data_IF_023141861129
#
_entry.id   IF_023141861129
#
_cell.length_a   1.000
_cell.length_b   1.000
_cell.length_c   1.000
_cell.angle_alpha   90.00
_cell.angle_beta   90.00
_cell.angle_gamma   90.00
#
_symmetry.space_group_name_H-M   'P 1'
#
loop_
_entity.id
_entity.type
_entity.pdbx_description
1 polymer ?
2 non-polymer ?
3 non-polymer ?
4 water ?
#
# COMPACT_ATOMS: atom_id res chain seq x y z
N UNK A 26 -0.64 28.49 2.60
CA UNK A 26 -0.51 27.31 1.75
C UNK A 26 0.02 26.13 2.57
N UNK A 27 -0.26 24.93 2.11
CA UNK A 27 -0.01 23.71 2.88
C UNK A 27 1.29 23.04 2.44
N UNK A 28 1.94 22.41 3.41
CA UNK A 28 3.23 21.73 3.21
C UNK A 28 3.11 20.33 3.78
N UNK A 29 3.34 19.33 2.94
CA UNK A 29 3.12 17.93 3.31
C UNK A 29 4.43 17.19 3.51
N UNK A 30 4.42 16.23 4.43
CA UNK A 30 5.53 15.31 4.65
C UNK A 30 5.04 13.90 4.37
N UNK A 31 5.67 13.22 3.41
CA UNK A 31 5.28 11.89 3.00
C UNK A 31 6.32 10.93 3.58
N UNK A 32 5.98 10.28 4.69
CA UNK A 32 6.85 9.29 5.32
C UNK A 32 6.71 8.00 4.52
N UNK A 33 7.65 7.74 3.62
CA UNK A 33 7.58 6.59 2.74
C UNK A 33 7.18 6.97 1.33
N UNK A 34 7.95 7.87 0.72
CA UNK A 34 7.53 8.46 -0.55
C UNK A 34 7.75 7.52 -1.73
N UNK A 35 8.72 6.62 -1.64
CA UNK A 35 8.91 5.61 -2.68
C UNK A 35 7.95 4.43 -2.56
N UNK A 36 7.01 4.50 -1.60
CA UNK A 36 6.05 3.44 -1.39
C UNK A 36 4.96 3.42 -2.44
N UNK A 37 4.06 2.44 -2.30
CA UNK A 37 3.01 2.27 -3.30
C UNK A 37 1.96 3.36 -3.17
N UNK A 38 1.67 3.80 -1.96
CA UNK A 38 0.75 4.92 -1.76
C UNK A 38 1.51 6.25 -1.67
N UNK A 39 2.73 6.23 -1.11
CA UNK A 39 3.54 7.43 -1.08
C UNK A 39 3.86 7.95 -2.47
N UNK A 40 4.11 7.04 -3.41
CA UNK A 40 4.36 7.47 -4.79
C UNK A 40 3.11 8.10 -5.39
N UNK A 41 1.93 7.60 -5.02
CA UNK A 41 0.69 8.24 -5.45
C UNK A 41 0.53 9.61 -4.80
N UNK A 42 0.91 9.74 -3.53
CA UNK A 42 0.83 11.03 -2.86
C UNK A 42 1.84 12.02 -3.44
N UNK A 43 3.02 11.53 -3.83
CA UNK A 43 4.02 12.40 -4.44
C UNK A 43 3.57 12.89 -5.81
N UNK A 44 2.75 12.11 -6.50
CA UNK A 44 2.30 12.51 -7.83
C UNK A 44 1.08 13.41 -7.77
N UNK A 45 0.26 13.29 -6.72
CA UNK A 45 -1.06 13.93 -6.68
C UNK A 45 -1.03 15.22 -5.87
N UNK A 46 -0.26 15.26 -4.78
CA UNK A 46 -0.22 16.47 -3.96
C UNK A 46 0.21 17.71 -4.75
N UNK A 47 1.29 17.69 -5.57
CA UNK A 47 1.65 18.92 -6.29
C UNK A 47 0.76 19.22 -7.49
N UNK A 48 -0.33 18.47 -7.67
CA UNK A 48 -1.26 18.80 -8.75
C UNK A 48 -1.92 20.16 -8.48
N UNK A 49 -2.27 20.85 -9.57
CA UNK A 49 -2.83 22.19 -9.47
C UNK A 49 -4.26 22.18 -8.94
N UNK A 50 -5.02 21.13 -9.22
CA UNK A 50 -6.42 21.06 -8.80
C UNK A 50 -6.60 20.26 -7.52
N UNK A 51 -5.52 19.94 -6.82
CA UNK A 51 -5.61 19.16 -5.60
C UNK A 51 -6.11 20.03 -4.45
N UNK A 52 -7.05 19.53 -3.64
CA UNK A 52 -7.56 20.31 -2.50
C UNK A 52 -6.45 20.86 -1.62
N UNK A 53 -6.66 22.08 -1.13
CA UNK A 53 -5.68 22.85 -0.35
C UNK A 53 -4.38 23.08 -1.10
N UNK A 54 -4.37 22.86 -2.42
CA UNK A 54 -3.22 23.14 -3.23
C UNK A 54 -3.04 24.62 -3.41
N UNK A 55 -1.82 25.06 -3.76
CA UNK A 55 -0.63 24.26 -4.07
C UNK A 55 0.02 23.60 -2.84
N UNK A 56 0.79 22.54 -3.06
CA UNK A 56 1.39 21.76 -2.00
C UNK A 56 2.90 21.75 -2.13
N UNK A 57 3.60 22.07 -1.04
CA UNK A 57 5.01 21.79 -0.91
C UNK A 57 5.16 20.41 -0.29
N UNK A 58 6.01 19.57 -0.88
CA UNK A 58 6.05 18.14 -0.56
C UNK A 58 7.47 17.76 -0.18
N UNK A 59 7.66 17.32 1.06
CA UNK A 59 8.85 16.59 1.46
C UNK A 59 8.55 15.10 1.40
N UNK A 60 9.51 14.32 0.93
CA UNK A 60 9.33 12.89 0.86
C UNK A 60 10.45 12.11 1.53
N UNK A 61 10.11 11.37 2.58
CA UNK A 61 11.08 10.64 3.39
C UNK A 61 11.19 9.20 2.89
N UNK A 62 12.42 8.69 2.88
CA UNK A 62 12.71 7.30 2.55
C UNK A 62 14.16 7.03 2.97
N UNK A 63 14.61 5.80 2.72
CA UNK A 63 15.98 5.39 2.98
C UNK A 63 16.82 5.34 1.71
N UNK A 64 16.30 4.70 0.67
CA UNK A 64 17.06 4.46 -0.56
C UNK A 64 17.31 5.78 -1.30
N UNK A 65 18.20 5.78 -2.29
CA UNK A 65 18.32 6.95 -3.15
C UNK A 65 17.13 7.05 -4.10
N UNK A 66 16.91 8.26 -4.59
CA UNK A 66 15.76 8.56 -5.44
C UNK A 66 15.81 7.72 -6.71
N UNK A 67 14.85 6.80 -6.92
CA UNK A 67 14.87 5.96 -8.12
C UNK A 67 14.49 6.72 -9.38
N UNK A 68 14.26 6.00 -10.48
CA UNK A 68 14.02 6.64 -11.77
C UNK A 68 12.54 6.90 -12.05
N UNK A 69 11.64 6.21 -11.35
CA UNK A 69 10.21 6.44 -11.48
C UNK A 69 9.69 7.46 -10.47
N UNK A 70 10.58 8.10 -9.72
CA UNK A 70 10.24 9.12 -8.75
C UNK A 70 10.86 10.48 -9.10
N UNK A 71 11.56 10.56 -10.23
CA UNK A 71 12.42 11.69 -10.54
C UNK A 71 11.68 12.90 -11.11
N UNK A 72 10.60 12.69 -11.87
CA UNK A 72 9.92 13.77 -12.56
C UNK A 72 8.77 14.36 -11.74
N UNK A 73 8.90 14.38 -10.42
CA UNK A 73 7.95 15.02 -9.53
C UNK A 73 8.64 16.14 -8.75
N UNK A 74 7.96 17.28 -8.55
CA UNK A 74 8.55 18.39 -7.77
C UNK A 74 8.50 18.12 -6.27
N UNK A 75 9.23 17.09 -5.84
CA UNK A 75 9.23 16.64 -4.46
C UNK A 75 10.60 16.88 -3.85
N UNK A 76 10.62 17.37 -2.62
CA UNK A 76 11.87 17.62 -1.90
C UNK A 76 12.27 16.35 -1.16
N UNK A 77 13.03 15.49 -1.84
CA UNK A 77 13.41 14.19 -1.32
C UNK A 77 14.32 14.33 -0.10
N UNK A 78 14.15 13.39 0.84
CA UNK A 78 14.95 13.33 2.06
C UNK A 78 15.26 11.87 2.36
N UNK A 79 16.55 11.57 2.56
CA UNK A 79 17.00 10.23 2.91
C UNK A 79 17.15 10.14 4.42
N UNK A 80 16.42 9.21 5.04
CA UNK A 80 16.42 9.07 6.48
C UNK A 80 15.83 7.72 6.85
N UNK A 81 16.50 7.01 7.75
CA UNK A 81 15.97 5.82 8.39
C UNK A 81 15.22 6.23 9.66
N UNK A 82 13.88 6.14 9.62
CA UNK A 82 13.07 6.59 10.74
C UNK A 82 13.11 5.65 11.93
N UNK A 83 13.79 4.52 11.82
CA UNK A 83 13.98 3.70 13.02
C UNK A 83 15.10 4.23 13.89
N UNK A 84 16.08 4.92 13.30
CA UNK A 84 17.18 5.54 14.03
C UNK A 84 16.71 6.90 14.53
N UNK A 85 16.60 7.09 15.85
CA UNK A 85 16.09 8.37 16.36
C UNK A 85 17.03 9.55 16.12
N UNK A 86 18.32 9.31 15.85
CA UNK A 86 19.24 10.40 15.58
C UNK A 86 19.09 10.92 14.16
N UNK A 87 19.10 10.02 13.17
CA UNK A 87 18.85 10.45 11.79
C UNK A 87 17.49 11.10 11.64
N UNK A 88 16.53 10.72 12.49
CA UNK A 88 15.20 11.34 12.44
C UNK A 88 15.23 12.75 13.02
N UNK A 89 15.98 12.95 14.12
CA UNK A 89 16.19 14.31 14.61
C UNK A 89 17.05 15.12 13.65
N UNK A 90 18.09 14.50 13.10
CA UNK A 90 18.95 15.17 12.12
C UNK A 90 18.15 15.69 10.94
N UNK A 91 17.46 14.79 10.24
CA UNK A 91 16.91 15.12 8.92
C UNK A 91 15.60 15.88 9.00
N UNK A 92 14.84 15.72 10.09
CA UNK A 92 13.50 16.26 10.15
C UNK A 92 13.37 17.52 11.01
N UNK A 93 14.31 17.77 11.93
CA UNK A 93 14.25 19.00 12.72
C UNK A 93 14.32 20.27 11.88
N UNK A 94 15.16 20.38 10.83
CA UNK A 94 15.11 21.60 10.01
C UNK A 94 13.78 21.86 9.36
N UNK A 95 12.97 20.81 9.13
CA UNK A 95 11.67 20.98 8.48
C UNK A 95 10.73 21.73 9.43
N UNK A 96 10.53 23.01 9.16
CA UNK A 96 9.74 23.89 10.01
C UNK A 96 8.30 24.03 9.54
N UNK A 97 8.10 24.09 8.23
CA UNK A 97 6.84 24.51 7.63
C UNK A 97 5.82 23.38 7.48
N UNK A 98 6.12 22.17 7.97
CA UNK A 98 5.23 21.04 7.75
C UNK A 98 3.85 21.35 8.33
N UNK A 99 2.83 21.31 7.47
CA UNK A 99 1.44 21.45 7.90
C UNK A 99 0.73 20.11 8.04
N UNK A 100 1.05 19.14 7.18
CA UNK A 100 0.40 17.84 7.22
C UNK A 100 1.44 16.74 7.06
N UNK A 101 1.17 15.60 7.70
CA UNK A 101 2.06 14.45 7.68
C UNK A 101 1.28 13.24 7.18
N UNK A 102 1.92 12.46 6.30
CA UNK A 102 1.31 11.27 5.70
C UNK A 102 2.24 10.08 5.97
N UNK A 103 2.00 9.40 7.08
CA UNK A 103 2.77 8.22 7.43
C UNK A 103 2.26 7.03 6.63
N UNK A 104 3.10 6.48 5.76
CA UNK A 104 2.63 5.47 4.82
C UNK A 104 3.71 4.41 4.59
N UNK A 105 4.36 4.00 5.68
CA UNK A 105 5.45 3.02 5.64
C UNK A 105 5.25 2.00 6.75
N UNK A 106 6.04 0.93 6.70
CA UNK A 106 6.01 -0.09 7.74
C UNK A 106 7.27 -0.95 7.64
N UNK A 107 7.38 -1.92 8.54
CA UNK A 107 8.53 -2.83 8.62
C UNK A 107 8.05 -4.21 9.02
N UNK A 108 8.55 -5.24 8.33
CA UNK A 108 8.15 -6.62 8.54
C UNK A 108 9.14 -7.34 9.46
N UNK A 109 8.60 -8.23 10.29
CA UNK A 109 9.40 -9.00 11.23
C UNK A 109 8.82 -10.41 11.32
N UNK A 110 9.51 -11.28 12.07
CA UNK A 110 9.12 -12.68 12.13
C UNK A 110 7.77 -12.85 12.82
N UNK A 111 7.59 -12.23 13.99
CA UNK A 111 6.33 -12.29 14.71
C UNK A 111 5.66 -10.92 14.72
N UNK A 112 4.40 -10.91 15.14
CA UNK A 112 3.67 -9.65 15.25
C UNK A 112 4.18 -8.81 16.41
N UNK A 113 4.65 -9.46 17.48
CA UNK A 113 5.21 -8.74 18.61
C UNK A 113 6.40 -7.91 18.18
N UNK A 114 7.26 -8.48 17.33
CA UNK A 114 8.39 -7.71 16.82
C UNK A 114 7.94 -6.58 15.91
N UNK A 115 6.83 -6.77 15.19
CA UNK A 115 6.30 -5.70 14.36
C UNK A 115 5.75 -4.57 15.22
N UNK A 116 5.12 -4.90 16.36
CA UNK A 116 4.65 -3.86 17.27
C UNK A 116 5.80 -3.00 17.76
N UNK A 117 6.93 -3.63 18.08
CA UNK A 117 8.07 -2.88 18.61
C UNK A 117 8.71 -2.02 17.53
N UNK A 118 8.99 -2.62 16.37
CA UNK A 118 9.70 -1.91 15.30
C UNK A 118 8.87 -0.77 14.75
N UNK A 119 7.58 -1.01 14.48
CA UNK A 119 6.74 0.00 13.86
C UNK A 119 6.28 1.06 14.86
N UNK A 120 6.12 0.69 16.14
CA UNK A 120 5.85 1.70 17.14
C UNK A 120 7.00 2.68 17.32
N UNK A 121 8.23 2.17 17.27
CA UNK A 121 9.38 3.05 17.42
C UNK A 121 9.57 3.93 16.20
N UNK A 122 9.32 3.38 15.00
CA UNK A 122 9.45 4.16 13.77
C UNK A 122 8.49 5.34 13.79
N UNK A 123 7.23 5.10 14.17
CA UNK A 123 6.26 6.19 14.23
C UNK A 123 6.59 7.16 15.35
N UNK A 124 7.09 6.64 16.48
CA UNK A 124 7.39 7.52 17.61
C UNK A 124 8.56 8.44 17.30
N UNK A 125 9.61 7.92 16.67
CA UNK A 125 10.76 8.77 16.32
C UNK A 125 10.34 9.93 15.44
N UNK A 126 9.44 9.68 14.48
CA UNK A 126 9.00 10.72 13.56
C UNK A 126 8.18 11.77 14.29
N UNK A 127 7.24 11.33 15.14
CA UNK A 127 6.33 12.26 15.79
C UNK A 127 7.04 13.06 16.87
N UNK A 128 7.98 12.45 17.59
CA UNK A 128 8.74 13.17 18.62
C UNK A 128 9.45 14.38 18.03
N UNK A 129 9.83 14.31 16.76
CA UNK A 129 10.54 15.42 16.15
C UNK A 129 9.57 16.45 15.59
N UNK A 130 8.55 15.98 14.85
CA UNK A 130 7.73 16.87 14.05
C UNK A 130 6.87 17.78 14.93
N UNK A 131 6.19 17.18 15.92
CA UNK A 131 5.19 17.93 16.68
C UNK A 131 5.78 19.17 17.35
N UNK A 132 6.93 19.12 18.05
CA UNK A 132 7.45 20.36 18.65
C UNK A 132 8.11 21.29 17.64
N UNK A 133 8.80 20.74 16.63
CA UNK A 133 9.59 21.55 15.71
C UNK A 133 8.80 22.08 14.53
N UNK A 134 7.48 21.87 14.50
CA UNK A 134 6.64 22.36 13.40
C UNK A 134 5.47 23.15 13.99
N UNK A 135 5.52 24.48 13.93
CA UNK A 135 4.49 25.29 14.61
C UNK A 135 3.13 25.27 13.92
N UNK A 136 3.06 24.89 12.65
CA UNK A 136 1.82 24.93 11.90
C UNK A 136 1.22 23.55 11.64
N UNK A 137 1.71 22.52 12.33
CA UNK A 137 1.24 21.16 12.10
C UNK A 137 -0.25 21.03 12.42
N UNK A 138 -1.06 20.76 11.39
CA UNK A 138 -2.50 20.60 11.52
C UNK A 138 -2.93 19.15 11.66
N UNK A 139 -2.37 18.25 10.85
CA UNK A 139 -2.94 16.91 10.71
C UNK A 139 -1.84 15.88 10.52
N UNK A 140 -2.07 14.68 11.06
CA UNK A 140 -1.23 13.51 10.82
C UNK A 140 -2.14 12.37 10.39
N UNK A 141 -1.87 11.80 9.22
CA UNK A 141 -2.64 10.69 8.70
C UNK A 141 -1.76 9.44 8.68
N UNK A 142 -2.27 8.35 9.23
CA UNK A 142 -1.53 7.11 9.40
C UNK A 142 -2.22 6.01 8.63
N UNK A 143 -1.49 5.32 7.77
CA UNK A 143 -2.07 4.26 6.95
C UNK A 143 -1.84 2.91 7.60
N UNK A 144 -2.93 2.23 7.98
CA UNK A 144 -2.82 0.85 8.45
C UNK A 144 -3.44 -0.07 7.42
N UNK A 145 -4.27 -1.01 7.86
CA UNK A 145 -4.82 -1.89 6.85
C UNK A 145 -5.96 -2.75 7.34
N UNK A 146 -6.53 -3.48 6.38
CA UNK A 146 -7.62 -4.40 6.68
C UNK A 146 -7.17 -5.55 7.58
N UNK A 147 -5.85 -5.73 7.79
CA UNK A 147 -5.39 -6.63 8.83
C UNK A 147 -5.89 -6.23 10.21
N UNK A 148 -6.21 -4.95 10.41
CA UNK A 148 -6.82 -4.50 11.66
C UNK A 148 -8.03 -5.35 12.04
N UNK A 149 -8.73 -5.90 11.06
CA UNK A 149 -9.94 -6.69 11.32
C UNK A 149 -9.70 -8.19 11.29
N UNK A 150 -8.86 -8.69 10.40
CA UNK A 150 -8.63 -10.13 10.28
C UNK A 150 -7.45 -10.63 11.12
N UNK A 151 -6.57 -9.74 11.56
CA UNK A 151 -5.45 -10.12 12.39
C UNK A 151 -4.14 -10.21 11.64
N UNK A 152 -3.06 -10.47 12.36
CA UNK A 152 -1.73 -10.54 11.71
C UNK A 152 -1.62 -11.75 10.79
N UNK A 153 -0.65 -11.66 9.87
CA UNK A 153 -0.40 -12.69 8.87
C UNK A 153 -0.53 -14.11 9.43
N UNK A 154 0.13 -14.36 10.57
CA UNK A 154 0.20 -15.71 11.10
C UNK A 154 -1.16 -16.21 11.55
N UNK A 155 -1.99 -15.33 12.09
CA UNK A 155 -3.29 -15.71 12.64
C UNK A 155 -4.42 -15.64 11.63
N UNK A 156 -4.14 -15.27 10.38
CA UNK A 156 -5.20 -15.02 9.42
C UNK A 156 -5.89 -16.32 9.04
N UNK A 157 -7.21 -16.30 9.06
CA UNK A 157 -8.01 -17.50 8.89
C UNK A 157 -8.01 -18.43 10.08
N UNK A 158 -7.24 -18.13 11.13
CA UNK A 158 -7.08 -19.00 12.28
C UNK A 158 -7.78 -18.50 13.53
N UNK A 159 -8.36 -17.30 13.52
CA UNK A 159 -8.96 -16.71 14.71
C UNK A 159 -10.35 -16.19 14.36
N UNK A 160 -11.26 -16.29 15.33
CA UNK A 160 -12.60 -15.74 15.18
C UNK A 160 -12.54 -14.22 15.06
N UNK A 161 -12.87 -13.69 13.89
CA UNK A 161 -12.93 -12.26 13.68
C UNK A 161 -14.37 -11.79 13.79
N UNK A 162 -14.56 -10.48 13.63
CA UNK A 162 -15.92 -9.96 13.48
C UNK A 162 -16.44 -10.31 12.09
N UNK A 163 -17.77 -10.30 11.96
CA UNK A 163 -18.38 -10.74 10.71
C UNK A 163 -18.27 -9.65 9.66
N UNK A 164 -17.80 -9.96 8.45
CA UNK A 164 -17.74 -8.96 7.38
C UNK A 164 -19.14 -8.58 6.93
N UNK A 165 -19.29 -7.40 6.28
CA UNK A 165 -18.23 -6.43 5.97
C UNK A 165 -17.74 -5.65 7.20
N UNK A 166 -16.43 -5.43 7.26
CA UNK A 166 -15.85 -4.83 8.45
C UNK A 166 -16.18 -3.34 8.53
N UNK A 167 -16.67 -2.91 9.68
CA UNK A 167 -16.89 -1.51 9.98
C UNK A 167 -15.81 -1.01 10.93
N UNK A 168 -15.58 0.31 10.90
CA UNK A 168 -14.37 0.86 11.51
C UNK A 168 -14.39 0.76 13.03
N UNK A 169 -15.53 1.06 13.66
CA UNK A 169 -15.57 1.30 15.11
C UNK A 169 -16.08 0.10 15.90
N UNK A 170 -15.71 -1.13 15.50
CA UNK A 170 -15.98 -2.31 16.30
C UNK A 170 -14.75 -2.67 17.12
N UNK A 171 -14.91 -3.45 18.20
CA UNK A 171 -13.79 -3.68 19.11
C UNK A 171 -12.61 -4.36 18.44
N UNK A 172 -11.42 -3.99 18.90
CA UNK A 172 -10.20 -4.64 18.44
C UNK A 172 -10.21 -6.12 18.84
N UNK A 173 -9.53 -6.93 18.03
CA UNK A 173 -9.30 -8.32 18.39
C UNK A 173 -8.39 -8.42 19.60
N UNK A 174 -8.55 -9.49 20.37
CA UNK A 174 -7.73 -9.72 21.55
C UNK A 174 -6.43 -10.43 21.21
N UNK A 175 -5.73 -9.88 20.22
CA UNK A 175 -4.41 -10.35 19.82
C UNK A 175 -3.53 -9.15 19.54
N UNK A 176 -2.22 -9.37 19.57
CA UNK A 176 -1.29 -8.31 19.24
C UNK A 176 -1.45 -7.90 17.77
N UNK A 177 -1.20 -6.63 17.50
CA UNK A 177 -1.35 -6.07 16.16
C UNK A 177 -0.70 -4.69 16.10
N UNK A 178 0.34 -4.52 15.28
CA UNK A 178 1.07 -3.26 15.29
C UNK A 178 0.26 -2.10 14.75
N UNK A 179 -0.87 -2.37 14.10
CA UNK A 179 -1.83 -1.30 13.82
C UNK A 179 -2.41 -0.75 15.12
N UNK A 180 -2.77 -1.64 16.05
CA UNK A 180 -3.27 -1.20 17.35
C UNK A 180 -2.20 -0.42 18.10
N UNK A 181 -0.96 -0.94 18.10
CA UNK A 181 0.14 -0.27 18.79
C UNK A 181 0.37 1.13 18.22
N UNK A 182 0.29 1.26 16.89
CA UNK A 182 0.51 2.56 16.27
C UNK A 182 -0.64 3.52 16.55
N UNK A 183 -1.88 3.01 16.58
CA UNK A 183 -3.02 3.89 16.83
C UNK A 183 -2.94 4.51 18.23
N UNK A 184 -2.68 3.69 19.25
CA UNK A 184 -2.55 4.21 20.61
C UNK A 184 -1.45 5.26 20.68
N UNK A 185 -0.30 4.96 20.05
CA UNK A 185 0.81 5.90 20.02
C UNK A 185 0.39 7.23 19.41
N UNK A 186 -0.30 7.17 18.26
CA UNK A 186 -0.72 8.38 17.57
C UNK A 186 -1.67 9.20 18.43
N UNK A 187 -2.56 8.53 19.16
CA UNK A 187 -3.54 9.27 19.97
C UNK A 187 -2.86 10.03 21.10
N UNK A 188 -1.85 9.43 21.71
CA UNK A 188 -1.12 10.13 22.77
C UNK A 188 -0.27 11.26 22.21
N UNK A 189 0.35 11.03 21.05
CA UNK A 189 1.29 12.01 20.51
C UNK A 189 0.60 13.29 20.07
N UNK A 190 -0.58 13.18 19.46
CA UNK A 190 -1.27 14.37 19.00
C UNK A 190 -1.78 15.22 20.15
N UNK A 191 -1.84 14.66 21.36
CA UNK A 191 -2.34 15.41 22.50
C UNK A 191 -1.41 16.55 22.85
N UNK A 192 -0.11 16.35 22.68
CA UNK A 192 0.96 17.32 22.96
C UNK A 192 0.86 18.61 22.13
N UNK A 193 -0.24 18.85 21.41
CA UNK A 193 -0.40 20.07 20.63
C UNK A 193 -1.88 20.37 20.51
N UNK A 194 -2.27 21.61 20.84
CA UNK A 194 -3.66 21.99 20.75
C UNK A 194 -4.08 22.12 19.30
N UNK A 195 -5.28 21.61 18.98
CA UNK A 195 -5.75 21.65 17.61
C UNK A 195 -4.99 20.76 16.65
N UNK A 196 -4.18 19.83 17.17
CA UNK A 196 -3.57 18.81 16.34
C UNK A 196 -4.57 17.68 16.15
N UNK A 197 -4.66 17.19 14.92
CA UNK A 197 -5.74 16.29 14.53
C UNK A 197 -5.18 15.13 13.71
N UNK A 198 -5.87 14.00 13.75
CA UNK A 198 -5.33 12.76 13.20
C UNK A 198 -6.38 12.06 12.33
N UNK A 199 -5.92 11.08 11.57
CA UNK A 199 -6.78 10.17 10.82
C UNK A 199 -5.98 8.92 10.48
N UNK A 200 -6.67 7.79 10.45
CA UNK A 200 -6.08 6.50 10.07
C UNK A 200 -6.90 5.91 8.95
N UNK A 201 -6.22 5.30 7.98
CA UNK A 201 -6.84 4.78 6.77
C UNK A 201 -6.47 3.32 6.60
N UNK A 202 -7.49 2.47 6.43
CA UNK A 202 -7.31 1.02 6.39
C UNK A 202 -7.69 0.48 5.02
N UNK A 203 -6.76 0.43 4.07
CA UNK A 203 -7.08 -0.11 2.74
C UNK A 203 -6.99 -1.63 2.73
N UNK A 204 -7.64 -2.22 1.72
CA UNK A 204 -7.46 -3.62 1.41
C UNK A 204 -6.18 -3.83 0.65
N UNK A 205 -6.14 -4.92 -0.13
CA UNK A 205 -4.99 -5.12 -1.02
C UNK A 205 -4.88 -3.93 -1.97
N UNK A 206 -3.66 -3.39 -2.09
CA UNK A 206 -3.44 -2.16 -2.81
C UNK A 206 -3.06 -2.47 -4.24
N UNK A 207 -3.86 -2.01 -5.19
CA UNK A 207 -3.48 -2.00 -6.60
C UNK A 207 -2.78 -0.67 -6.88
N UNK A 208 -1.49 -0.74 -7.19
CA UNK A 208 -0.72 0.46 -7.42
C UNK A 208 0.60 0.14 -8.07
N UNK A 209 1.43 1.17 -8.19
CA UNK A 209 2.73 1.07 -8.85
C UNK A 209 3.83 1.51 -7.88
N UNK A 210 4.70 0.58 -7.52
CA UNK A 210 5.91 0.89 -6.78
C UNK A 210 6.84 -0.33 -6.82
N UNK A 211 7.90 -0.28 -7.62
CA UNK A 211 8.85 -1.41 -7.64
C UNK A 211 9.51 -1.65 -6.30
N UNK A 212 9.63 -0.64 -5.46
CA UNK A 212 10.24 -0.78 -4.14
C UNK A 212 9.26 -1.27 -3.09
N UNK A 213 8.01 -1.52 -3.45
CA UNK A 213 7.00 -1.89 -2.46
C UNK A 213 7.22 -3.31 -1.96
N UNK A 214 7.00 -3.51 -0.66
CA UNK A 214 7.10 -4.84 -0.07
C UNK A 214 5.85 -5.67 -0.30
N UNK A 215 4.73 -5.03 -0.67
CA UNK A 215 3.48 -5.73 -1.00
C UNK A 215 2.88 -5.07 -2.24
N UNK A 216 3.46 -5.34 -3.40
CA UNK A 216 2.93 -4.86 -4.67
C UNK A 216 2.35 -6.07 -5.40
N UNK A 217 1.05 -6.27 -5.24
CA UNK A 217 0.39 -7.44 -5.82
C UNK A 217 0.36 -7.37 -7.34
N UNK A 218 0.06 -6.19 -7.89
CA UNK A 218 -0.05 -6.04 -9.34
C UNK A 218 1.29 -6.30 -10.00
N UNK A 219 2.36 -5.72 -9.45
CA UNK A 219 3.68 -5.92 -10.03
C UNK A 219 4.10 -7.38 -9.98
N UNK A 220 3.79 -8.07 -8.88
CA UNK A 220 4.12 -9.48 -8.76
C UNK A 220 3.37 -10.31 -9.79
N UNK A 221 2.08 -10.03 -9.97
CA UNK A 221 1.28 -10.80 -10.92
C UNK A 221 1.68 -10.50 -12.36
N UNK A 222 2.20 -9.30 -12.62
CA UNK A 222 2.66 -8.97 -13.97
C UNK A 222 3.91 -9.76 -14.33
N UNK A 223 4.86 -9.85 -13.39
CA UNK A 223 6.10 -10.59 -13.65
C UNK A 223 5.80 -12.05 -13.88
N UNK A 224 4.94 -12.63 -13.05
CA UNK A 224 4.54 -14.03 -13.22
C UNK A 224 3.89 -14.24 -14.58
N UNK A 225 3.14 -13.26 -15.07
CA UNK A 225 2.53 -13.38 -16.38
C UNK A 225 3.57 -13.25 -17.48
N UNK A 226 4.57 -12.39 -17.28
CA UNK A 226 5.62 -12.22 -18.29
C UNK A 226 6.52 -13.44 -18.38
N UNK A 227 6.71 -14.15 -17.25
CA UNK A 227 7.52 -15.35 -17.26
C UNK A 227 6.76 -16.52 -17.88
N UNK A 228 5.46 -16.61 -17.61
CA UNK A 228 4.63 -17.61 -18.28
C UNK A 228 4.60 -17.38 -19.78
N UNK A 229 4.60 -16.12 -20.20
CA UNK A 229 4.63 -15.79 -21.63
C UNK A 229 5.94 -16.24 -22.26
N UNK A 230 7.07 -15.91 -21.62
CA UNK A 230 8.37 -16.16 -22.20
C UNK A 230 8.64 -17.66 -22.33
N UNK A 231 8.15 -18.45 -21.40
CA UNK A 231 8.34 -19.90 -21.40
C UNK A 231 7.26 -20.64 -22.16
N UNK A 232 6.25 -19.96 -22.70
CA UNK A 232 5.19 -20.67 -23.37
C UNK A 232 4.27 -21.45 -22.46
N UNK A 233 4.44 -21.34 -21.15
CA UNK A 233 3.64 -22.09 -20.19
C UNK A 233 2.35 -21.34 -19.87
N UNK A 234 1.39 -22.06 -19.31
CA UNK A 234 0.07 -21.50 -19.03
C UNK A 234 0.12 -20.70 -17.74
N UNK A 235 -0.57 -19.55 -17.74
CA UNK A 235 -0.75 -18.76 -16.52
C UNK A 235 -1.72 -19.47 -15.58
N UNK A 236 -1.19 -20.31 -14.69
CA UNK A 236 -2.02 -21.04 -13.75
C UNK A 236 -2.30 -20.19 -12.51
N UNK A 237 -3.49 -20.37 -11.93
CA UNK A 237 -3.87 -19.62 -10.74
C UNK A 237 -3.16 -20.16 -9.51
N UNK A 238 -2.31 -19.36 -8.84
CA UNK A 238 -1.62 -19.79 -7.61
C UNK A 238 -2.39 -19.34 -6.37
N UNK A 239 -3.49 -20.03 -6.10
CA UNK A 239 -4.32 -19.70 -4.96
C UNK A 239 -5.42 -20.69 -4.79
N UNK A 240 -6.28 -20.38 -3.83
CA UNK A 240 -7.39 -21.23 -3.43
C UNK A 240 -8.64 -20.88 -4.23
N UNK A 241 -9.66 -21.73 -4.08
CA UNK A 241 -10.91 -21.54 -4.80
C UNK A 241 -11.69 -20.34 -4.27
N UNK A 242 -11.50 -19.99 -3.00
CA UNK A 242 -12.22 -18.86 -2.44
C UNK A 242 -11.71 -17.53 -3.00
N UNK A 243 -10.42 -17.46 -3.33
CA UNK A 243 -9.90 -16.26 -3.99
C UNK A 243 -10.21 -16.26 -5.48
N UNK A 244 -10.34 -17.45 -6.08
CA UNK A 244 -10.66 -17.56 -7.49
C UNK A 244 -12.15 -17.36 -7.73
N UNK A 245 -12.99 -18.02 -6.94
CA UNK A 245 -14.43 -18.05 -7.18
C UNK A 245 -15.23 -17.15 -6.26
N UNK A 246 -14.65 -16.71 -5.13
CA UNK A 246 -15.37 -15.85 -4.21
C UNK A 246 -15.18 -14.38 -4.53
N UNK A 247 -15.93 -13.56 -3.79
CA UNK A 247 -15.86 -12.12 -4.01
C UNK A 247 -14.58 -11.56 -3.41
N UNK A 248 -13.92 -10.68 -4.16
CA UNK A 248 -12.76 -9.95 -3.67
C UNK A 248 -12.96 -8.47 -3.90
N UNK A 249 -12.28 -7.65 -3.09
CA UNK A 249 -12.19 -6.21 -3.36
C UNK A 249 -10.74 -5.78 -3.19
N UNK A 250 -10.48 -4.52 -3.50
CA UNK A 250 -9.11 -4.01 -3.42
C UNK A 250 -9.18 -2.49 -3.25
N UNK A 251 -8.00 -1.89 -3.09
CA UNK A 251 -7.88 -0.46 -2.84
C UNK A 251 -6.88 0.15 -3.82
N UNK A 252 -7.36 1.01 -4.70
CA UNK A 252 -6.50 1.68 -5.66
C UNK A 252 -5.60 2.67 -4.94
N UNK A 253 -4.32 2.71 -5.35
CA UNK A 253 -3.34 3.54 -4.64
C UNK A 253 -3.66 5.02 -4.78
N UNK A 254 -4.00 5.48 -5.99
CA UNK A 254 -4.40 6.88 -6.15
C UNK A 254 -5.63 7.20 -5.31
N UNK A 255 -6.56 6.25 -5.22
CA UNK A 255 -7.75 6.48 -4.40
C UNK A 255 -7.41 6.59 -2.93
N UNK A 256 -6.44 5.80 -2.47
CA UNK A 256 -5.96 5.93 -1.09
C UNK A 256 -5.30 7.28 -0.88
N UNK A 257 -4.57 7.77 -1.89
CA UNK A 257 -3.93 9.07 -1.76
C UNK A 257 -4.96 10.18 -1.64
N UNK A 258 -5.97 10.18 -2.52
CA UNK A 258 -7.08 11.11 -2.41
C UNK A 258 -7.81 10.95 -1.07
N UNK A 259 -7.83 9.73 -0.54
CA UNK A 259 -8.47 9.49 0.75
C UNK A 259 -7.67 10.14 1.88
N UNK A 260 -6.34 10.05 1.82
CA UNK A 260 -5.49 10.77 2.76
C UNK A 260 -5.72 12.26 2.68
N UNK A 261 -5.60 12.82 1.48
CA UNK A 261 -5.70 14.27 1.29
C UNK A 261 -7.07 14.77 1.77
N UNK A 262 -8.13 14.03 1.44
CA UNK A 262 -9.47 14.43 1.84
C UNK A 262 -9.57 14.57 3.37
N UNK A 263 -9.15 13.53 4.09
CA UNK A 263 -9.20 13.59 5.55
C UNK A 263 -8.23 14.63 6.11
N UNK A 264 -7.17 14.95 5.38
CA UNK A 264 -6.20 15.93 5.87
C UNK A 264 -6.77 17.35 5.82
N UNK A 265 -7.62 17.63 4.82
CA UNK A 265 -8.14 18.98 4.62
C UNK A 265 -9.59 19.14 5.07
N UNK A 266 -10.34 18.05 5.22
CA UNK A 266 -11.74 18.12 5.60
C UNK A 266 -11.85 18.10 7.12
N UNK A 267 -12.40 19.15 7.74
CA UNK A 267 -12.53 19.16 9.21
C UNK A 267 -13.63 18.27 9.74
N UNK A 268 -14.54 17.80 8.89
CA UNK A 268 -15.58 16.86 9.30
C UNK A 268 -15.15 15.41 9.15
N UNK A 269 -13.85 15.17 8.96
CA UNK A 269 -13.27 13.84 9.01
C UNK A 269 -12.12 13.76 10.01
N UNK A 270 -12.05 14.71 10.95
CA UNK A 270 -10.92 14.77 11.86
C UNK A 270 -11.06 13.77 13.00
N UNK A 271 -9.93 13.19 13.40
CA UNK A 271 -9.86 12.26 14.53
C UNK A 271 -10.80 11.08 14.34
N UNK A 272 -10.76 10.48 13.14
CA UNK A 272 -11.60 9.34 12.81
C UNK A 272 -10.80 8.32 12.01
N UNK A 273 -11.22 7.06 12.13
CA UNK A 273 -10.65 5.94 11.37
C UNK A 273 -11.58 5.60 10.21
N UNK A 274 -11.01 5.38 9.04
CA UNK A 274 -11.79 5.12 7.83
C UNK A 274 -11.22 3.94 7.06
N UNK A 275 -12.11 3.09 6.56
CA UNK A 275 -11.73 2.15 5.51
C UNK A 275 -11.56 2.90 4.19
N UNK A 276 -10.80 2.30 3.28
CA UNK A 276 -10.67 2.86 1.95
C UNK A 276 -10.50 1.75 0.91
N UNK A 277 -11.59 1.42 0.23
CA UNK A 277 -11.56 0.44 -0.86
C UNK A 277 -12.32 0.99 -2.06
N UNK A 278 -12.07 0.38 -3.22
CA UNK A 278 -12.44 0.98 -4.50
C UNK A 278 -13.94 1.13 -4.68
N UNK A 279 -14.76 0.48 -3.85
CA UNK A 279 -16.19 0.61 -3.95
C UNK A 279 -16.89 -0.45 -4.78
N UNK A 280 -16.16 -1.41 -5.34
CA UNK A 280 -16.75 -2.50 -6.09
C UNK A 280 -16.03 -3.79 -5.77
N UNK A 281 -16.67 -4.91 -6.08
CA UNK A 281 -16.10 -6.22 -5.85
C UNK A 281 -15.71 -6.83 -7.20
N UNK A 282 -15.03 -7.98 -7.13
CA UNK A 282 -14.62 -8.70 -8.32
C UNK A 282 -14.24 -10.12 -7.93
N UNK A 283 -13.95 -10.93 -8.94
CA UNK A 283 -13.46 -12.28 -8.74
C UNK A 283 -12.17 -12.45 -9.51
N UNK A 284 -11.15 -13.04 -8.87
CA UNK A 284 -9.91 -13.31 -9.57
C UNK A 284 -10.12 -14.26 -10.75
N UNK A 285 -11.25 -14.96 -10.79
CA UNK A 285 -11.59 -15.73 -11.98
C UNK A 285 -11.66 -14.84 -13.21
N UNK A 286 -12.33 -13.68 -13.09
CA UNK A 286 -12.43 -12.77 -14.22
C UNK A 286 -11.14 -11.99 -14.42
N UNK A 287 -10.55 -11.49 -13.32
CA UNK A 287 -9.32 -10.70 -13.44
C UNK A 287 -8.19 -11.51 -14.04
N UNK A 288 -8.22 -12.84 -13.91
CA UNK A 288 -7.15 -13.65 -14.48
C UNK A 288 -7.14 -13.55 -15.99
N UNK A 289 -8.31 -13.57 -16.62
CA UNK A 289 -8.39 -13.40 -18.06
C UNK A 289 -7.95 -12.01 -18.50
N UNK A 290 -8.18 -11.00 -17.64
CA UNK A 290 -7.66 -9.67 -17.91
C UNK A 290 -6.13 -9.70 -17.90
N UNK A 291 -5.56 -10.27 -16.85
CA UNK A 291 -4.10 -10.43 -16.77
C UNK A 291 -3.59 -11.28 -17.93
N UNK A 292 -4.32 -12.33 -18.31
CA UNK A 292 -3.89 -13.17 -19.41
C UNK A 292 -3.93 -12.42 -20.74
N UNK A 293 -4.98 -11.62 -20.94
CA UNK A 293 -5.10 -10.87 -22.19
C UNK A 293 -4.01 -9.82 -22.31
N UNK A 294 -3.61 -9.21 -21.18
CA UNK A 294 -2.66 -8.11 -21.20
C UNK A 294 -1.22 -8.54 -21.47
N UNK A 295 -0.91 -9.84 -21.40
CA UNK A 295 0.45 -10.31 -21.62
C UNK A 295 0.54 -11.38 -22.70
N UNK A 296 -0.54 -11.62 -23.46
CA UNK A 296 -0.47 -12.60 -24.52
C UNK A 296 -0.47 -14.04 -24.06
N UNK A 297 -0.57 -14.29 -22.77
CA UNK A 297 -0.58 -15.66 -22.26
C UNK A 297 -1.95 -16.30 -22.48
N UNK A 298 -1.96 -17.62 -22.41
CA UNK A 298 -3.21 -18.39 -22.40
C UNK A 298 -3.67 -18.56 -20.97
N UNK A 299 -4.92 -18.18 -20.71
CA UNK A 299 -5.45 -18.19 -19.35
C UNK A 299 -5.65 -19.61 -18.87
N UNK A 300 -5.02 -19.95 -17.74
CA UNK A 300 -5.31 -21.19 -17.06
C UNK A 300 -6.41 -21.03 -16.03
N UNK A 301 -7.03 -22.14 -15.65
CA UNK A 301 -8.11 -22.13 -14.69
C UNK A 301 -7.60 -22.61 -13.33
N UNK A 302 -8.48 -22.50 -12.32
CA UNK A 302 -8.13 -22.96 -10.99
C UNK A 302 -8.16 -24.49 -10.97
N UNK A 303 -7.01 -25.10 -10.67
CA UNK A 303 -6.89 -26.55 -10.62
C UNK A 303 -7.08 -27.03 -9.19
N UNK A 304 -8.00 -27.98 -9.00
CA UNK A 304 -8.38 -28.42 -7.67
C UNK A 304 -7.32 -29.34 -7.07
N UNK A 305 -7.21 -29.30 -5.74
CA UNK A 305 -6.27 -30.15 -5.02
C UNK A 305 -4.82 -29.91 -5.37
N UNK A 306 -4.47 -28.68 -5.76
CA UNK A 306 -3.11 -28.35 -6.17
C UNK A 306 -2.42 -27.43 -5.18
N UNK A 307 -2.99 -26.25 -4.91
CA UNK A 307 -2.41 -25.25 -4.01
C UNK A 307 -1.00 -24.86 -4.49
N UNK A 308 -0.97 -24.14 -5.60
CA UNK A 308 0.27 -23.73 -6.23
C UNK A 308 0.77 -22.43 -5.59
N UNK A 309 2.09 -22.38 -5.36
CA UNK A 309 2.73 -21.24 -4.71
C UNK A 309 3.73 -20.63 -5.67
N UNK A 310 3.54 -19.36 -6.02
CA UNK A 310 4.53 -18.64 -6.83
C UNK A 310 5.89 -18.65 -6.16
N UNK A 311 5.93 -18.64 -4.83
CA UNK A 311 7.19 -18.72 -4.11
C UNK A 311 7.94 -20.00 -4.47
N UNK A 312 7.21 -21.10 -4.62
CA UNK A 312 7.83 -22.35 -5.06
C UNK A 312 8.01 -22.36 -6.57
N UNK A 313 6.95 -22.03 -7.31
CA UNK A 313 6.96 -22.14 -8.76
C UNK A 313 8.03 -21.27 -9.39
N UNK A 314 8.32 -20.11 -8.81
CA UNK A 314 9.29 -19.17 -9.37
C UNK A 314 10.66 -19.28 -8.71
N UNK A 315 10.93 -20.38 -8.04
CA UNK A 315 12.24 -20.59 -7.41
C UNK A 315 13.31 -20.75 -8.48
N UNK A 316 14.40 -19.99 -8.35
CA UNK A 316 15.51 -20.07 -9.28
C UNK A 316 15.18 -19.66 -10.71
N UNK A 317 14.32 -18.66 -10.88
CA UNK A 317 13.94 -18.18 -12.21
C UNK A 317 14.55 -16.83 -12.55
N UNK A 318 15.50 -16.35 -11.74
CA UNK A 318 16.19 -15.10 -12.03
C UNK A 318 16.85 -15.05 -13.39
N UNK A 319 17.47 -16.11 -13.91
CA UNK A 319 17.96 -16.04 -15.30
C UNK A 319 16.87 -15.79 -16.31
N UNK A 320 15.70 -16.43 -16.13
CA UNK A 320 14.60 -16.22 -17.06
C UNK A 320 14.14 -14.76 -17.02
N UNK A 321 14.22 -14.14 -15.83
CA UNK A 321 13.82 -12.74 -15.73
C UNK A 321 14.80 -11.83 -16.46
N UNK A 322 16.09 -12.00 -16.19
CA UNK A 322 17.10 -11.21 -16.88
C UNK A 322 17.09 -11.47 -18.38
N UNK A 323 16.65 -12.66 -18.80
CA UNK A 323 16.46 -12.91 -20.23
C UNK A 323 15.30 -12.08 -20.76
N UNK A 324 14.21 -11.99 -19.99
CA UNK A 324 13.07 -11.17 -20.40
C UNK A 324 13.45 -9.69 -20.44
N UNK A 325 14.26 -9.25 -19.48
CA UNK A 325 14.60 -7.84 -19.36
C UNK A 325 15.39 -7.37 -20.58
N UNK A 326 16.37 -8.16 -21.01
CA UNK A 326 17.17 -7.74 -22.16
C UNK A 326 16.41 -7.92 -23.47
N UNK A 327 15.59 -8.97 -23.56
CA UNK A 327 14.89 -9.26 -24.81
C UNK A 327 13.72 -8.31 -25.04
N UNK A 328 13.27 -7.60 -23.99
CA UNK A 328 12.18 -6.64 -24.13
C UNK A 328 12.60 -5.22 -23.75
N UNK A 329 13.90 -4.98 -23.56
CA UNK A 329 14.38 -3.64 -23.28
C UNK A 329 13.83 -3.05 -22.01
N UNK A 330 13.58 -3.86 -21.00
CA UNK A 330 13.04 -3.39 -19.74
C UNK A 330 14.10 -2.65 -18.95
N UNK A 331 13.66 -1.94 -17.91
CA UNK A 331 14.57 -1.34 -16.96
C UNK A 331 15.29 -2.42 -16.16
N UNK A 332 16.52 -2.12 -15.75
CA UNK A 332 17.35 -3.11 -15.06
C UNK A 332 16.75 -3.42 -13.69
N UNK A 333 16.12 -4.58 -13.56
CA UNK A 333 15.43 -4.96 -12.34
C UNK A 333 15.88 -6.35 -11.88
N UNK A 334 15.98 -6.53 -10.57
CA UNK A 334 16.25 -7.84 -9.97
C UNK A 334 14.95 -8.44 -9.47
N UNK A 335 14.71 -9.70 -9.83
CA UNK A 335 13.44 -10.39 -9.58
C UNK A 335 12.95 -10.24 -8.14
N UNK A 336 13.88 -10.25 -7.18
CA UNK A 336 13.50 -10.16 -5.78
C UNK A 336 12.83 -8.82 -5.47
N UNK A 337 13.36 -7.73 -6.02
CA UNK A 337 12.79 -6.41 -5.79
C UNK A 337 11.40 -6.29 -6.43
N UNK A 338 11.25 -6.79 -7.65
CA UNK A 338 10.05 -6.52 -8.42
C UNK A 338 8.91 -7.49 -8.10
N UNK A 339 9.22 -8.66 -7.55
CA UNK A 339 8.23 -9.68 -7.26
C UNK A 339 8.37 -10.12 -5.82
N UNK A 340 7.30 -9.96 -5.05
CA UNK A 340 7.24 -10.47 -3.68
C UNK A 340 6.31 -11.68 -3.67
N UNK A 341 6.85 -12.83 -4.06
CA UNK A 341 6.03 -14.02 -4.25
C UNK A 341 5.28 -14.41 -2.98
N UNK A 342 5.93 -14.26 -1.82
CA UNK A 342 5.27 -14.64 -0.57
C UNK A 342 4.00 -13.82 -0.35
N UNK A 343 4.03 -12.54 -0.72
CA UNK A 343 2.83 -11.72 -0.59
C UNK A 343 1.74 -12.23 -1.50
N UNK A 344 2.01 -12.33 -2.81
CA UNK A 344 1.03 -12.84 -3.77
C UNK A 344 0.42 -14.15 -3.30
N UNK A 345 1.25 -15.12 -2.91
CA UNK A 345 0.74 -16.37 -2.36
C UNK A 345 -0.10 -16.11 -1.12
N UNK A 346 0.33 -15.17 -0.27
CA UNK A 346 -0.42 -14.87 0.94
C UNK A 346 -1.81 -14.31 0.62
N UNK A 347 -1.95 -13.57 -0.47
CA UNK A 347 -3.26 -12.98 -0.72
C UNK A 347 -4.18 -13.94 -1.44
N UNK A 348 -3.65 -14.80 -2.31
CA UNK A 348 -4.49 -15.67 -3.12
C UNK A 348 -4.81 -17.01 -2.45
N UNK A 349 -4.14 -17.32 -1.34
CA UNK A 349 -4.38 -18.57 -0.63
C UNK A 349 -5.54 -18.48 0.35
N UNK A 350 -6.07 -17.29 0.59
CA UNK A 350 -7.10 -17.10 1.61
C UNK A 350 -8.31 -16.36 1.02
N UNK A 351 -9.51 -16.56 1.55
CA UNK A 351 -10.68 -15.84 1.04
C UNK A 351 -10.59 -14.35 1.35
N UNK A 352 -11.43 -13.58 0.64
CA UNK A 352 -11.46 -12.13 0.76
C UNK A 352 -12.64 -11.69 1.62
N UNK A 353 -12.43 -11.29 2.87
CA UNK A 353 -13.52 -10.63 3.60
C UNK A 353 -13.60 -9.16 3.21
N UNK A 354 -14.81 -8.70 2.88
CA UNK A 354 -14.95 -7.34 2.39
C UNK A 354 -15.06 -6.36 3.56
N UNK A 355 -14.80 -5.08 3.27
CA UNK A 355 -15.03 -4.01 4.23
C UNK A 355 -16.15 -3.11 3.71
N UNK A 356 -16.54 -2.16 4.56
CA UNK A 356 -17.60 -1.23 4.23
C UNK A 356 -17.03 0.16 4.04
N UNK A 357 -17.53 0.88 3.03
CA UNK A 357 -17.17 2.26 2.79
C UNK A 357 -18.27 3.23 3.22
N UNK A 358 -19.17 2.81 4.10
CA UNK A 358 -20.27 3.67 4.51
C UNK A 358 -19.78 4.85 5.34
N UNK A 359 -18.86 4.58 6.29
CA UNK A 359 -18.40 5.66 7.16
C UNK A 359 -17.70 6.76 6.36
N UNK A 360 -16.89 6.38 5.37
CA UNK A 360 -16.24 7.38 4.54
C UNK A 360 -17.26 8.16 3.72
N UNK A 361 -18.25 7.47 3.16
CA UNK A 361 -19.25 8.15 2.34
C UNK A 361 -20.15 9.04 3.19
N UNK A 362 -20.50 8.59 4.41
CA UNK A 362 -21.30 9.40 5.31
C UNK A 362 -20.56 10.64 5.77
N UNK A 363 -19.23 10.63 5.74
CA UNK A 363 -18.42 11.81 6.05
C UNK A 363 -18.08 12.62 4.81
N UNK A 364 -18.65 12.28 3.65
CA UNK A 364 -18.52 13.10 2.47
C UNK A 364 -17.50 12.63 1.45
N UNK A 365 -16.75 11.56 1.72
CA UNK A 365 -15.81 11.05 0.73
C UNK A 365 -16.56 10.12 -0.21
N UNK A 366 -16.76 10.56 -1.45
CA UNK A 366 -17.49 9.79 -2.44
C UNK A 366 -16.60 9.24 -3.54
N UNK A 367 -15.28 9.33 -3.39
CA UNK A 367 -14.38 8.78 -4.39
C UNK A 367 -14.53 7.28 -4.51
N UNK A 368 -14.12 6.76 -5.66
CA UNK A 368 -14.27 5.35 -5.98
C UNK A 368 -13.37 5.02 -7.15
N UNK A 369 -13.29 3.72 -7.47
CA UNK A 369 -12.54 3.27 -8.63
C UNK A 369 -13.23 2.05 -9.22
N UNK A 370 -13.09 1.90 -10.53
CA UNK A 370 -13.51 0.68 -11.22
C UNK A 370 -12.37 -0.31 -11.09
N UNK A 371 -12.56 -1.36 -10.28
CA UNK A 371 -11.46 -2.25 -9.96
C UNK A 371 -10.86 -2.89 -11.21
N UNK A 372 -11.72 -3.22 -12.19
CA UNK A 372 -11.21 -3.81 -13.42
C UNK A 372 -10.34 -2.82 -14.19
N UNK A 373 -10.83 -1.58 -14.33
CA UNK A 373 -10.05 -0.56 -15.03
C UNK A 373 -8.78 -0.21 -14.27
N UNK A 374 -8.86 -0.16 -12.93
CA UNK A 374 -7.67 0.10 -12.13
C UNK A 374 -6.61 -0.98 -12.35
N UNK A 375 -7.04 -2.24 -12.33
CA UNK A 375 -6.12 -3.35 -12.59
C UNK A 375 -5.38 -3.16 -13.90
N UNK A 376 -6.13 -2.91 -14.98
CA UNK A 376 -5.52 -2.64 -16.29
C UNK A 376 -4.64 -1.41 -16.21
N UNK A 377 -5.13 -0.35 -15.57
CA UNK A 377 -4.38 0.90 -15.47
C UNK A 377 -3.02 0.70 -14.80
N UNK A 378 -3.00 -0.05 -13.69
CA UNK A 378 -1.74 -0.27 -12.98
C UNK A 378 -0.85 -1.28 -13.68
N UNK A 379 -1.43 -2.27 -14.36
CA UNK A 379 -0.65 -3.13 -15.23
C UNK A 379 0.05 -2.29 -16.29
N UNK A 380 -0.68 -1.36 -16.89
CA UNK A 380 -0.13 -0.55 -17.98
C UNK A 380 0.88 0.48 -17.47
N UNK A 381 0.80 0.88 -16.19
CA UNK A 381 1.82 1.77 -15.65
C UNK A 381 3.13 1.03 -15.44
N UNK A 382 3.08 -0.24 -15.02
CA UNK A 382 4.29 -1.04 -14.93
C UNK A 382 4.90 -1.28 -16.31
N UNK A 383 4.06 -1.49 -17.32
CA UNK A 383 4.55 -1.55 -18.70
C UNK A 383 5.15 -0.21 -19.12
N UNK A 384 4.47 0.89 -18.76
CA UNK A 384 4.90 2.21 -19.19
C UNK A 384 6.30 2.52 -18.69
N UNK A 385 6.56 2.27 -17.41
CA UNK A 385 7.88 2.48 -16.83
C UNK A 385 8.85 1.36 -17.17
N UNK A 386 8.49 0.48 -18.10
CA UNK A 386 9.41 -0.53 -18.62
C UNK A 386 9.88 -1.49 -17.54
N UNK A 387 9.01 -1.75 -16.55
CA UNK A 387 9.31 -2.75 -15.53
C UNK A 387 8.93 -4.14 -16.00
N UNK A 388 7.86 -4.25 -16.78
CA UNK A 388 7.43 -5.54 -17.36
C UNK A 388 7.20 -5.32 -18.85
N UNK A 389 7.23 -6.40 -19.65
CA UNK A 389 7.01 -6.22 -21.09
C UNK A 389 5.53 -6.03 -21.44
X LIG B 1 -2.44 -8.92 3.78
X LIG B 1 -1.66 -7.92 4.52
X LIG B 1 -2.36 -6.45 4.39
X LIG B 1 -1.70 -5.49 4.37
X LIG B 1 -3.87 -6.49 4.27
X LIG B 1 -4.67 -7.47 4.15
X LIG B 1 -6.20 -7.34 4.28
X LIG B 1 -6.80 -8.64 4.50
X LIG B 1 -6.27 -9.64 3.39
X LIG B 1 -4.83 -9.35 3.05
X LIG B 1 -4.08 -8.86 4.21
X LIG B 1 -4.35 -10.66 2.31
X LIG B 1 -5.15 -11.01 1.14
X LIG B 1 -6.68 -10.89 1.36
X LIG B 1 -6.90 -9.46 2.21
X LIG B 1 -8.56 -9.29 2.16
X LIG B 1 -8.70 -9.82 0.64
X LIG B 1 -7.36 -10.66 0.10
X LIG B 1 -7.21 -12.01 2.08
X LIG B 1 -4.18 -9.66 5.30
X LIG B 1 -7.72 -11.66 -0.85
X LIG B 1 -7.35 -12.85 -0.56
X LIG B 1 -8.30 -11.47 -2.20
X LIG C 1 5.41 0.20 0.83
X LIG C 1 4.71 0.10 -0.41
X LIG C 1 6.18 -1.01 1.20
X LIG C 1 6.51 1.39 0.83
X LIG C 1 7.02 1.90 1.99
X LIG C 1 7.81 3.14 1.78
X LIG C 1 8.56 3.63 2.94
X LIG C 1 9.04 2.85 0.71
X LIG C 1 9.23 4.06 0.00
X LIG C 1 10.27 2.64 1.49
X LIG C 1 11.46 3.05 0.96
X LIG C 1 9.96 3.59 2.75
X LIG C 1 10.69 2.99 3.87
X LIG C 1 10.70 1.68 4.26
X LIG C 1 11.51 1.40 5.30
X LIG C 1 11.80 2.55 5.78
X LIG C 1 12.62 3.02 7.05
X LIG C 1 13.05 2.23 7.87
X LIG C 1 12.76 4.32 7.12
X LIG C 1 12.19 5.24 6.26
X LIG C 1 11.40 4.79 5.29
X LIG C 1 11.17 3.65 4.86
X LIG C 1 4.41 0.57 1.91
X LIG C 1 2.92 0.23 1.78
X LIG C 1 2.66 -0.95 1.24
X LIG C 1 2.27 1.56 1.40
X LIG C 1 2.36 0.05 3.35
X LIG C 1 2.10 1.07 4.22
X LIG C 1 1.02 0.75 5.22
X LIG C 1 -0.03 0.29 4.36
X LIG C 1 1.43 -0.41 6.03
X LIG C 1 1.14 -0.29 7.39
X LIG C 1 0.59 -1.66 5.42
X LIG C 1 0.28 -2.47 6.56
X LIG C 1 -0.63 -1.12 4.81
X LIG C 1 -1.03 -1.84 3.77
X LIG C 1 -0.37 -2.18 2.64
X LIG C 1 -0.85 -2.90 1.69
X LIG C 1 -0.09 -3.23 0.42
X LIG C 1 -0.72 -3.96 -0.43
X LIG C 1 1.14 -2.91 0.25
X LIG C 1 -2.35 -3.16 1.73
X LIG C 1 -2.94 -2.95 2.68
X LIG C 1 -2.39 -2.12 3.82
#
# INVERSE_FOLDING_TARGET
MSWWWAGAIGAAKKRSDEDEALPKHSSVALIVGVTGIVGNSLAEILPLADTPSGPWKVYGVARRPRPAWNEDNPINYIRCDISDPKDTQEKLSPLTDITHVFYVTWANRSTEVERCEANGKMLKNVLDVVIPNCPDLKHISLQTGRKHYVGPFELIGKIETHDPPFTEDLPRLKFDNFYYTQEDLLFEEVEKKEGLTWSVHRPGNIFGFSPYSMMNLVGTLCVYAAICKHEGKVLRFPGCKAAWDGYSDCSDADLIAEHHIWAAVDPYAKNEAFNVSNGDVFKWKHFWKVLAEQFGVECGEYEEGENLKLQDLMKGKEPVWEEIVRENGLASTNLEDVAVWWFSDAVLDIPCPLDSMNKSKEHGFLGFRNSKNSFISWIDKAKAYKIVP
STR C1 C2 C3 O3 C4 C5 C6 C7 C8 C9 C10 C11 C12 C13 C14 C15 C16 C17 C18 C19 C20 O20 C21
NAD PA O1A O2A O5B C5B C4B O4B C3B O3B C2B O2B C1B N9A C8A N7A C5A C6A N6A N1A C2A N3A C4A O3 PN O1N O2N O5D C5D C4D O4D C3D O3D C2D O2D C1D N1N C2N C3N C7N O7N N7N C4N C5N C6N
#
